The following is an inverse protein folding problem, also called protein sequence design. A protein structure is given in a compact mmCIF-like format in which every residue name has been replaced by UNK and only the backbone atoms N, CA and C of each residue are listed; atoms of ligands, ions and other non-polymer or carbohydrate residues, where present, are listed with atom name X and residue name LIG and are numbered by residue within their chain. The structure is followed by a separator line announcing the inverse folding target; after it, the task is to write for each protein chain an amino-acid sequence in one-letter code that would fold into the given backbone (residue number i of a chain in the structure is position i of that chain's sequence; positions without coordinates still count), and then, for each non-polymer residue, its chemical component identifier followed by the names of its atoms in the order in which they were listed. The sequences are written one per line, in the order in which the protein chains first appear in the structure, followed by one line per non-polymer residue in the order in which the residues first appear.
data_IF_162810629052
#
_entry.id   IF_162810629052
#
_cell.length_a   1.000
_cell.length_b   1.000
_cell.length_c   1.000
_cell.angle_alpha   90.00
_cell.angle_beta   90.00
_cell.angle_gamma   90.00
#
_symmetry.space_group_name_H-M   'P 1'
#
loop_
_entity.id
_entity.type
_entity.pdbx_description
1 polymer ?
#
# COMPACT_ATOMS: atom_id res chain seq x y z
N UNK A 1 -5.49 -0.57 -5.31
CA UNK A 1 -6.25 -1.15 -4.04
C UNK A 1 -6.59 -0.37 -3.09
N UNK A 2 -8.17 -0.87 -2.40
CA UNK A 2 -8.95 -0.89 -1.55
C UNK A 2 -9.47 -1.59 -0.89
N UNK A 3 -8.52 -2.33 -0.07
CA UNK A 3 -9.25 -3.80 0.51
C UNK A 3 -8.93 -3.26 2.23
N UNK A 4 -9.39 -3.68 2.72
CA UNK A 4 -9.74 -3.34 4.55
C UNK A 4 -8.23 -3.68 5.13
N UNK A 5 -7.54 -3.00 5.93
CA UNK A 5 -5.67 -3.36 6.07
C UNK A 5 -5.72 -4.66 7.14
N UNK A 6 -6.37 -5.15 7.63
CA UNK A 6 -6.75 -6.77 7.74
C UNK A 6 -7.11 -7.61 6.34
N UNK A 7 -7.85 -6.95 6.11
CA UNK A 7 -7.91 -8.01 4.70
C UNK A 7 -6.15 -8.26 3.62
N UNK A 8 -5.69 -7.08 3.90
CA UNK A 8 -4.48 -6.87 3.51
C UNK A 8 -3.27 -7.57 4.14
N UNK A 9 -3.59 -7.91 5.52
CA UNK A 9 -2.80 -8.90 6.11
C UNK A 9 -3.14 -10.04 5.66
N UNK A 10 -4.53 -10.40 5.71
CA UNK A 10 -4.66 -11.79 5.37
C UNK A 10 -4.15 -12.26 3.98
N UNK A 11 -4.28 -11.35 3.18
CA UNK A 11 -4.06 -12.09 1.98
C UNK A 11 -2.40 -11.88 1.22
N UNK A 12 -1.94 -10.93 1.57
CA UNK A 12 -0.38 -10.19 1.47
C UNK A 12 0.48 -10.76 2.39
N UNK A 13 0.28 -10.82 3.69
CA UNK A 13 0.97 -11.13 4.83
C UNK A 13 1.05 -12.08 5.65
N UNK A 14 -0.50 -12.81 6.12
CA UNK A 14 -0.37 -13.95 6.73
C UNK A 14 0.29 -15.31 5.89
N UNK A 15 0.82 -15.99 6.57
CA UNK A 15 1.80 -17.68 5.67
C UNK A 15 2.49 -16.63 4.61
N UNK A 16 2.93 -15.83 4.17
CA UNK A 16 3.89 -15.62 2.99
C UNK A 16 5.01 -15.72 3.39
N UNK A 17 5.78 -15.68 2.58
CA UNK A 17 7.57 -15.83 2.52
C UNK A 17 7.81 -14.48 2.53
N UNK A 18 9.37 -14.65 2.91
CA UNK A 18 9.99 -12.68 3.12
C UNK A 18 10.35 -12.06 1.52
N UNK A 19 10.45 -12.74 0.87
CA UNK A 19 10.29 -12.54 -0.92
C UNK A 19 8.94 -12.08 -1.16
N UNK A 20 7.61 -12.63 -1.10
CA UNK A 20 6.92 -12.51 -1.31
C UNK A 20 6.28 -10.95 -0.61
N UNK A 21 6.45 -11.39 0.39
CA UNK A 21 6.47 -9.58 1.72
C UNK A 21 7.07 -8.49 0.65
N UNK A 22 8.23 -8.69 0.63
CA UNK A 22 9.08 -7.76 -0.34
C UNK A 22 8.83 -7.30 -2.18
N UNK A 23 7.99 -7.98 -2.19
CA UNK A 23 7.52 -8.28 -3.51
C UNK A 23 6.59 -6.95 -3.57
N UNK A 24 5.53 -7.69 -1.97
CA UNK A 24 4.64 -6.43 -2.25
C UNK A 24 4.74 -5.07 -1.98
N UNK A 25 5.67 -4.73 -0.59
CA UNK A 25 6.65 -3.61 -0.34
C UNK A 25 6.97 -2.97 -1.88
N UNK A 26 7.16 -3.28 -2.47
CA UNK A 26 7.55 -2.93 -4.34
C UNK A 26 6.42 -2.61 -4.93
N UNK A 27 5.65 -3.35 -4.79
CA UNK A 27 4.79 -2.92 -5.50
C UNK A 27 3.49 -1.67 -5.01
N UNK A 28 3.68 -1.41 -3.30
CA UNK A 28 2.87 -0.54 -2.95
C UNK A 28 3.53 0.95 -3.16
N UNK A 29 5.23 0.57 -3.13
CA UNK A 29 5.58 1.49 -3.42
C UNK A 29 5.69 2.33 -5.02
N UNK A 30 5.94 1.38 -5.99
CA UNK A 30 5.78 2.08 -6.97
C UNK A 30 3.66 2.51 -7.13
N UNK A 31 3.06 2.02 -6.65
CA UNK A 31 2.10 2.79 -6.74
C UNK A 31 1.73 4.26 -6.13
N UNK A 32 2.37 4.32 -4.92
CA UNK A 32 2.51 5.58 -4.31
C UNK A 32 3.53 6.55 -5.29
N UNK A 33 4.13 6.27 -5.53
CA UNK A 33 4.78 6.86 -6.92
C UNK A 33 4.26 7.16 -7.60
N UNK A 34 3.26 6.71 -8.44
CA UNK A 34 2.10 6.91 -9.58
C UNK A 34 1.64 7.87 -8.98
N UNK A 35 0.76 7.21 -8.19
CA UNK A 35 0.08 8.79 -7.24
C UNK A 35 0.04 9.64 -7.24
N UNK A 36 1.53 9.90 -6.11
CA UNK A 36 1.79 11.27 -6.35
C UNK A 36 1.99 11.98 -7.83
N UNK A 37 2.74 11.11 -9.27
CA UNK A 37 2.72 11.89 -10.10
C UNK A 37 1.32 12.18 -11.05
N UNK A 38 0.48 11.45 -10.21
CA UNK A 38 -0.46 11.75 -10.94
C UNK A 38 -1.05 13.13 -10.59
N UNK A 39 -1.14 13.18 -9.20
CA UNK A 39 -1.35 14.59 -8.81
C UNK A 39 -0.48 15.78 -8.70
N UNK A 40 0.85 15.78 -9.29
CA UNK A 40 1.63 16.94 -9.73
C UNK A 40 1.61 17.38 -10.95
N UNK A 41 0.73 16.31 -11.97
CA UNK A 41 0.47 16.46 -13.49
C UNK A 41 -0.36 18.34 -13.59
N UNK A 42 0.02 18.66 -14.60
CA UNK A 42 -0.43 19.75 -15.09
C UNK A 42 -1.70 19.44 -15.52
N UNK A 43 -2.73 20.01 -14.90
CA UNK A 43 -4.38 19.30 -15.26
C UNK A 43 -4.51 18.22 -14.09
N UNK A 44 -4.14 18.15 -13.09
CA UNK A 44 -4.92 17.57 -11.68
C UNK A 44 -6.03 18.31 -11.78
N UNK A 45 -6.80 17.68 -11.12
CA UNK A 45 -8.61 18.31 -10.76
C UNK A 45 -9.26 18.64 -12.08
N UNK A 46 -8.45 18.91 -13.36
CA UNK A 46 -9.67 18.47 -14.77
C UNK A 46 -9.74 17.14 -15.03
N UNK A 47 -8.86 16.22 -15.22
CA UNK A 47 -9.33 14.45 -15.01
C UNK A 47 -10.84 14.39 -14.71
N UNK A 48 -11.11 13.08 -15.17
CA UNK A 48 -12.45 12.86 -15.02
C UNK A 48 -11.83 12.48 -13.06
N UNK A 49 -12.88 12.49 -12.24
CA UNK A 49 -13.33 12.00 -11.13
C UNK A 49 -12.96 10.72 -10.57
N UNK A 50 -11.91 10.06 -10.12
CA UNK A 50 -10.98 8.88 -9.77
C UNK A 50 -11.89 9.03 -8.90
N UNK A 51 -12.68 7.79 -8.21
CA UNK A 51 -13.17 7.38 -6.97
C UNK A 51 -12.37 5.91 -6.81
N UNK A 52 -11.47 5.87 -5.59
CA UNK A 52 -10.94 6.66 -4.79
C UNK A 52 -10.42 7.41 -5.43
N UNK A 53 -10.07 8.93 -4.96
CA UNK A 53 -9.05 10.06 -4.60
C UNK A 53 -7.86 9.10 -4.66
N UNK A 54 -6.80 9.56 -5.18
CA UNK A 54 -5.11 9.39 -5.30
C UNK A 54 -4.73 9.77 -3.78
N UNK A 55 -5.15 10.78 -3.39
CA UNK A 55 -4.81 10.76 -1.59
C UNK A 55 -5.97 9.76 -0.83
N UNK A 56 -6.99 9.44 -0.89
CA UNK A 56 -7.41 7.89 -0.28
C UNK A 56 -6.75 6.91 -0.59
N UNK A 57 -6.17 6.65 -2.05
CA UNK A 57 -5.52 5.63 -2.03
C UNK A 57 -4.12 5.73 -0.99
N UNK A 58 -3.20 6.70 -1.46
CA UNK A 58 -2.02 7.07 -0.48
C UNK A 58 -2.60 6.82 0.79
N UNK A 59 -3.22 7.13 1.52
CA UNK A 59 -3.45 7.11 2.71
C UNK A 59 -4.06 5.55 3.30
N UNK A 60 -4.80 4.53 2.46
CA UNK A 60 -4.68 3.34 2.78
C UNK A 60 -3.32 3.08 2.23
N UNK A 61 -2.47 3.27 1.51
CA UNK A 61 -1.51 2.60 1.27
C UNK A 61 -0.13 2.65 2.87
N UNK A 62 -0.25 3.57 3.22
CA UNK A 62 0.61 3.77 4.27
C UNK A 62 -0.06 3.28 5.60
N UNK A 63 -1.58 2.69 5.93
CA UNK A 63 -2.22 1.66 6.96
C UNK A 63 -1.42 0.45 6.65
N UNK A 64 -1.51 0.10 4.93
CA UNK A 64 -0.92 -1.17 4.98
C UNK A 64 0.77 -0.99 5.38
N UNK A 65 1.38 -0.47 4.97
CA UNK A 65 3.03 -0.31 5.19
C UNK A 65 3.12 -0.28 6.79
N UNK A 66 1.90 0.28 7.48
CA UNK A 66 2.04 0.12 9.11
C UNK A 66 1.80 -1.46 9.58
N UNK A 67 1.01 -2.34 9.14
CA UNK A 67 0.70 -3.52 9.12
C UNK A 67 2.13 -4.48 8.69
N UNK A 68 2.86 -4.33 7.38
CA UNK A 68 3.83 -4.80 7.42
C UNK A 68 5.06 -4.45 8.34
N UNK A 69 4.83 -3.42 8.68
CA UNK A 69 6.04 -2.33 10.00
C UNK A 69 5.88 -3.55 11.14
N UNK A 70 4.54 -3.58 11.49
CA UNK A 70 4.34 -4.55 12.60
C UNK A 70 4.37 -6.12 12.37
N UNK A 71 4.49 -6.63 11.33
CA UNK A 71 4.66 -7.93 11.15
C UNK A 71 6.31 -7.86 10.83
N UNK A 72 6.46 -7.48 10.14
CA UNK A 72 8.36 -7.52 10.38
C UNK A 72 8.72 -7.49 11.48
N UNK A 73 8.24 -6.47 12.45
CA UNK A 73 8.53 -6.87 13.76
C UNK A 73 8.21 -7.62 14.80
N UNK A 74 7.44 -8.34 14.45
CA UNK A 74 7.27 -9.24 15.31
C UNK A 74 7.93 -10.46 14.99
N UNK A 75 7.80 -10.83 13.65
CA UNK A 75 9.02 -11.94 12.87
C UNK A 75 10.27 -12.09 13.31
N UNK A 76 10.86 -10.41 13.66
CA UNK A 76 12.31 -10.41 13.95
C UNK A 76 12.20 -11.11 15.89
N UNK A 77 11.56 -10.74 16.01
CA UNK A 77 10.99 -11.24 17.75
C UNK A 77 10.50 -12.77 17.95
N UNK A 78 10.53 -13.52 16.95
CA UNK A 78 10.54 -14.69 17.12
C UNK A 78 9.43 -15.59 18.08
N UNK A 79 8.00 -14.79 18.20
CA UNK A 79 7.06 -14.64 18.48
C UNK A 79 5.99 -15.39 17.30
#
# INVERSE_FOLDING_TARGET
MMISPESYYEEYLKGKTKEEIMTAIRGLKQEIGRLKNSMESLGYGNNPITIPYESTCIYWIHEYFEKINKFTRSYERGI
#
